data_IF_579904560374
#
_entry.id   IF_579904560374
#
_cell.length_a   1.000
_cell.length_b   1.000
_cell.length_c   1.000
_cell.angle_alpha   90.00
_cell.angle_beta   90.00
_cell.angle_gamma   90.00
#
_symmetry.space_group_name_H-M   'P 1'
#
loop_
_entity.id
_entity.type
_entity.pdbx_description
1 polymer ?
#
# COMPACT_ATOMS: atom_id res chain seq x y z
N UNK A 1 -28.76 -3.43 15.86
CA UNK A 1 -27.73 -3.52 15.98
C UNK A 1 -26.96 -4.71 14.89
N UNK A 2 -27.66 -5.29 14.52
CA UNK A 2 -27.55 -5.97 12.96
C UNK A 2 -27.77 -5.45 11.60
N UNK A 3 -29.04 -5.26 11.80
CA UNK A 3 -29.58 -3.91 10.95
C UNK A 3 -28.38 -2.70 10.48
N UNK A 4 -28.01 -2.19 11.22
CA UNK A 4 -27.39 -0.77 11.35
C UNK A 4 -25.49 -1.33 11.02
N UNK A 5 -25.02 -2.55 11.59
CA UNK A 5 -24.02 -2.82 10.46
C UNK A 5 -24.10 -2.92 8.96
N UNK A 6 -24.93 -4.05 8.40
CA UNK A 6 -24.87 -4.72 7.03
C UNK A 6 -25.60 -3.33 6.59
N UNK A 7 -26.09 -1.84 7.18
CA UNK A 7 -26.31 -0.96 6.35
C UNK A 7 -25.22 0.49 6.03
N UNK A 8 -24.34 0.25 7.07
CA UNK A 8 -23.17 0.95 7.03
C UNK A 8 -22.01 0.11 5.76
N UNK A 9 -21.86 -1.18 6.15
CA UNK A 9 -20.94 -1.94 4.89
C UNK A 9 -21.35 -1.51 3.87
N UNK A 10 -23.22 -1.41 3.31
CA UNK A 10 -23.29 -1.50 2.04
C UNK A 10 -22.93 0.02 1.34
N UNK A 11 -23.22 0.71 2.33
CA UNK A 11 -23.50 2.44 2.32
C UNK A 11 -21.54 2.66 1.60
N UNK A 12 -20.96 1.91 2.53
CA UNK A 12 -19.14 2.36 2.32
C UNK A 12 -18.96 1.20 0.90
N UNK A 13 -19.47 0.85 0.50
CA UNK A 13 -18.95 -0.49 -0.32
C UNK A 13 -19.61 0.68 -1.92
N UNK A 14 -20.84 0.85 -1.83
CA UNK A 14 -21.67 1.71 -2.69
C UNK A 14 -20.64 3.16 -2.71
N UNK A 15 -20.53 3.44 -1.74
CA UNK A 15 -19.48 5.01 -2.22
C UNK A 15 -18.29 4.48 -2.93
N UNK A 16 -17.23 3.65 -2.19
CA UNK A 16 -16.49 3.00 -2.92
C UNK A 16 -16.80 2.78 -4.20
N UNK A 17 -17.43 1.95 -5.10
CA UNK A 17 -17.99 1.83 -6.37
C UNK A 17 -18.09 2.63 -6.52
N UNK A 18 -18.99 3.63 -6.81
CA UNK A 18 -19.27 5.14 -7.25
C UNK A 18 -17.71 6.01 -7.14
N UNK A 19 -16.98 5.83 -6.57
CA UNK A 19 -15.44 7.02 -6.71
C UNK A 19 -15.21 6.05 -7.44
N UNK A 20 -14.83 4.66 -6.91
CA UNK A 20 -13.65 3.84 -8.20
C UNK A 20 -14.24 4.10 -9.96
N UNK A 21 -15.42 4.27 -9.67
CA UNK A 21 -15.82 4.39 -11.67
C UNK A 21 -15.87 5.66 -11.96
N UNK A 22 -16.07 7.00 -10.49
CA UNK A 22 -15.71 7.97 -11.43
C UNK A 22 -14.16 8.16 -11.65
N UNK A 23 -13.22 7.65 -10.50
CA UNK A 23 -11.79 7.83 -10.77
C UNK A 23 -11.31 6.72 -11.94
N UNK A 24 -11.99 5.86 -12.22
CA UNK A 24 -11.11 5.28 -13.76
C UNK A 24 -11.84 6.12 -14.72
N UNK A 25 -12.73 6.84 -14.67
CA UNK A 25 -13.19 7.49 -15.98
C UNK A 25 -11.95 8.60 -16.14
N UNK A 26 -11.89 9.00 -15.52
CA UNK A 26 -10.74 10.68 -15.39
C UNK A 26 -8.75 9.78 -15.27
N UNK A 27 -8.80 8.52 -15.79
CA UNK A 27 -7.62 7.83 -15.56
C UNK A 27 -6.40 7.71 -14.32
N UNK A 28 -7.71 7.51 -13.14
CA UNK A 28 -7.00 8.09 -12.07
C UNK A 28 -6.81 6.23 -11.18
N UNK A 29 -6.00 6.08 -10.68
CA UNK A 29 -5.97 4.73 -9.75
C UNK A 29 -6.80 4.28 -8.87
N UNK A 30 -7.52 3.24 -8.73
CA UNK A 30 -8.44 3.08 -7.43
C UNK A 30 -8.20 3.40 -6.49
N UNK A 31 -6.84 3.13 -5.87
CA UNK A 31 -6.58 3.03 -4.23
C UNK A 31 -6.64 4.76 -4.15
N UNK A 32 -6.92 5.86 -4.82
CA UNK A 32 -6.82 7.18 -4.91
C UNK A 32 -8.44 7.02 -4.26
N UNK A 33 -9.59 6.18 -5.03
CA UNK A 33 -10.76 6.41 -4.54
C UNK A 33 -11.52 5.98 -3.20
N UNK A 34 -10.44 4.76 -2.46
CA UNK A 34 -10.79 4.50 -1.61
C UNK A 34 -10.12 5.21 -0.47
N UNK A 35 -8.89 5.77 -0.66
CA UNK A 35 -8.62 7.04 -0.18
C UNK A 35 -9.43 8.54 0.27
N UNK A 36 -9.85 8.83 -0.75
CA UNK A 36 -10.92 9.85 -1.20
C UNK A 36 -12.15 9.23 0.15
N UNK A 37 -12.87 8.23 -0.56
CA UNK A 37 -14.16 7.40 0.26
C UNK A 37 -13.75 7.49 1.62
N UNK A 38 -12.60 7.11 2.06
CA UNK A 38 -12.39 7.40 3.67
C UNK A 38 -12.32 8.52 4.09
N UNK A 39 -11.46 9.45 3.79
CA UNK A 39 -11.16 11.15 3.90
C UNK A 39 -12.73 11.94 3.94
N UNK A 40 -13.62 11.60 3.00
CA UNK A 40 -14.72 11.90 2.87
C UNK A 40 -15.80 11.75 3.72
N UNK A 41 -16.20 10.50 4.22
CA UNK A 41 -16.85 9.96 4.93
C UNK A 41 -15.88 9.58 6.15
N UNK A 42 -15.37 9.69 7.07
CA UNK A 42 -14.15 9.74 8.43
C UNK A 42 -15.03 10.54 9.11
N UNK A 43 -14.69 10.54 10.26
CA UNK A 43 -15.11 11.07 11.29
C UNK A 43 -13.95 12.45 11.41
N UNK A 44 -13.42 12.49 10.63
CA UNK A 44 -12.75 14.30 10.51
C UNK A 44 -13.29 15.15 9.09
N UNK A 45 -14.23 14.22 8.30
CA UNK A 45 -14.87 15.68 7.41
C UNK A 45 -16.62 14.99 7.69
N UNK A 46 -17.25 13.97 6.89
CA UNK A 46 -18.58 14.54 6.80
C UNK A 46 -19.14 13.71 8.13
N UNK A 47 -18.34 13.00 9.20
CA UNK A 47 -18.98 12.33 10.12
C UNK A 47 -20.03 10.99 10.18
N UNK A 48 -20.84 10.91 8.80
CA UNK A 48 -21.40 9.79 8.63
C UNK A 48 -20.97 8.36 9.59
N UNK A 49 -19.89 8.05 9.79
CA UNK A 49 -19.70 6.99 10.15
C UNK A 49 -18.36 7.44 11.79
N UNK A 50 -19.37 6.86 12.50
CA UNK A 50 -18.23 7.09 14.17
C UNK A 50 -17.30 6.08 13.96
N UNK A 51 -15.96 6.64 14.71
CA UNK A 51 -14.68 5.30 14.81
C UNK A 51 -15.77 4.10 15.48
N UNK A 52 -16.25 3.39 14.98
CA UNK A 52 -16.83 2.34 15.95
C UNK A 52 -15.74 1.09 16.16
N UNK A 53 -15.80 0.59 17.08
CA UNK A 53 -15.56 -0.49 17.17
C UNK A 53 -15.64 -1.70 16.06
N UNK A 54 -16.59 -2.00 15.39
CA UNK A 54 -16.81 -2.82 14.00
C UNK A 54 -15.60 -2.59 12.79
N UNK A 55 -16.12 -1.07 12.93
CA UNK A 55 -15.19 -0.66 11.47
C UNK A 55 -13.65 -0.90 11.45
N UNK A 56 -12.97 -0.35 12.72
CA UNK A 56 -11.44 -1.09 13.15
C UNK A 56 -11.63 -2.73 12.73
N UNK A 57 -12.46 -3.63 13.16
CA UNK A 57 -12.03 -5.09 13.08
C UNK A 57 -12.62 -5.10 11.75
N UNK A 58 -13.28 -4.22 11.13
CA UNK A 58 -13.20 -4.42 9.48
C UNK A 58 -12.40 -4.32 8.45
N UNK A 59 -11.62 -3.26 9.07
CA UNK A 59 -9.85 -2.85 8.42
C UNK A 59 -9.05 -3.71 9.02
N UNK A 60 -9.22 -4.52 10.01
CA UNK A 60 -7.86 -5.50 10.40
C UNK A 60 -8.09 -6.95 9.45
N UNK A 61 -9.57 -7.33 9.36
CA UNK A 61 -9.79 -8.61 8.05
C UNK A 61 -9.67 -8.14 7.54
N UNK A 62 -9.76 -7.24 6.55
CA UNK A 62 -9.78 -6.46 5.03
C UNK A 62 -8.29 -6.29 5.19
N UNK A 63 -7.39 -5.85 5.67
CA UNK A 63 -5.41 -6.27 5.58
C UNK A 63 -5.64 -7.59 5.88
N UNK A 64 -6.01 -8.51 6.90
CA UNK A 64 -5.64 -10.17 6.50
C UNK A 64 -5.60 -10.55 5.53
N UNK A 65 -6.50 -10.37 4.72
CA UNK A 65 -7.37 -10.56 3.34
C UNK A 65 -6.06 -10.27 2.57
N UNK A 66 -5.76 -8.85 2.15
CA UNK A 66 -4.79 -8.03 1.71
C UNK A 66 -3.69 -8.97 1.73
N UNK A 67 -2.53 -9.43 3.41
CA UNK A 67 -2.03 -9.70 2.89
C UNK A 67 -1.48 -11.41 2.53
N UNK A 68 -2.83 -12.21 2.60
CA UNK A 68 -2.97 -13.55 2.16
C UNK A 68 -3.13 -13.53 0.42
N UNK A 69 -3.57 -12.19 0.02
CA UNK A 69 -4.12 -11.87 -1.75
C UNK A 69 -2.80 -11.64 -1.95
N UNK A 70 -1.82 -11.37 -1.50
CA UNK A 70 -0.22 -10.32 -2.24
C UNK A 70 0.44 -12.01 -1.78
N UNK A 71 0.21 -13.07 -0.42
CA UNK A 71 1.08 -14.10 -0.80
C UNK A 71 0.26 -15.20 -1.81
N UNK A 72 -0.91 -15.08 -2.45
CA UNK A 72 -1.13 -16.57 -3.36
C UNK A 72 -0.56 -15.85 -5.12
N UNK A 73 -0.32 -14.43 -4.77
CA UNK A 73 0.30 -13.46 -6.30
C UNK A 73 1.57 -13.99 -5.94
N UNK A 74 2.58 -14.38 -5.12
CA UNK A 74 3.79 -14.52 -4.96
C UNK A 74 4.26 -15.75 -5.73
N UNK A 75 5.25 -15.79 -6.72
CA UNK A 75 5.73 -16.65 -7.13
C UNK A 75 7.38 -17.37 -6.59
N UNK A 76 6.73 -18.26 -5.15
CA UNK A 76 8.78 -18.84 -4.95
C UNK A 76 9.58 -19.13 -5.72
N UNK A 77 9.22 -19.93 -7.00
CA UNK A 77 10.40 -20.20 -7.78
C UNK A 77 10.91 -19.01 -8.80
N UNK A 78 10.15 -17.74 -9.24
CA UNK A 78 10.81 -16.44 -9.64
C UNK A 78 11.70 -15.83 -8.35
N UNK A 79 11.15 -16.18 -6.91
CA UNK A 79 11.78 -15.37 -6.06
C UNK A 79 13.49 -16.17 -6.17
N UNK A 80 12.98 -17.23 -6.02
CA UNK A 80 14.62 -18.17 -6.25
C UNK A 80 15.69 -17.97 -7.03
N UNK A 81 14.79 -17.71 -8.45
CA UNK A 81 15.60 -17.26 -9.74
C UNK A 81 16.50 -15.79 -9.42
N UNK A 82 15.41 -15.40 -9.14
CA UNK A 82 15.63 -13.44 -9.27
C UNK A 82 16.85 -12.80 -7.58
N UNK A 83 16.81 -14.17 -6.94
CA UNK A 83 17.33 -14.28 -5.43
C UNK A 83 18.46 -13.16 -5.08
N UNK A 84 19.31 -12.62 -5.82
CA UNK A 84 20.79 -11.87 -5.83
C UNK A 84 20.06 -10.46 -6.09
N UNK A 85 19.32 -10.14 -7.24
CA UNK A 85 18.72 -8.70 -7.48
C UNK A 85 17.76 -8.55 -6.67
N UNK A 86 16.92 -9.34 -6.34
CA UNK A 86 15.84 -8.89 -4.95
C UNK A 86 17.03 -8.50 -3.72
N UNK A 87 17.38 -9.49 -3.04
CA UNK A 87 17.88 -9.03 -1.59
C UNK A 87 18.67 -8.38 -1.63
N UNK A 88 19.61 -8.34 -3.04
CA UNK A 88 20.46 -7.47 -3.46
C UNK A 88 19.96 -5.79 -3.71
N UNK A 89 20.16 -5.37 -4.70
CA UNK A 89 19.48 -4.51 -5.23
C UNK A 89 18.31 -3.70 -4.51
N UNK A 90 17.47 -4.96 -4.53
CA UNK A 90 16.06 -4.26 -3.92
C UNK A 90 16.11 -4.17 -2.89
N UNK A 91 16.30 -5.15 -2.27
CA UNK A 91 16.51 -4.91 -0.45
C UNK A 91 17.48 -3.07 -0.55
N UNK A 92 18.50 -3.16 -0.26
CA UNK A 92 19.22 -1.64 -0.83
C UNK A 92 18.47 -0.55 -1.06
N UNK A 93 17.56 -0.74 -2.21
CA UNK A 93 17.09 0.38 -2.93
C UNK A 93 15.45 0.79 -1.68
N UNK A 94 15.37 -0.17 -0.80
CA UNK A 94 13.96 -0.14 -0.22
C UNK A 94 14.64 0.15 1.05
N UNK A 95 16.06 0.02 1.63
CA UNK A 95 16.69 0.45 2.85
C UNK A 95 17.00 1.97 2.95
N UNK A 96 17.87 2.45 1.70
CA UNK A 96 18.36 3.36 1.34
C UNK A 96 16.63 3.91 1.18
N UNK A 97 15.77 4.02 0.60
CA UNK A 97 14.75 4.91 0.43
C UNK A 97 13.80 4.95 1.66
N UNK A 98 13.82 4.17 2.53
CA UNK A 98 13.34 4.32 3.49
C UNK A 98 14.08 5.54 4.89
N UNK A 99 15.21 5.25 4.82
CA UNK A 99 16.38 5.79 5.64
C UNK A 99 16.39 7.31 5.39
N UNK A 100 16.26 7.74 4.06
CA UNK A 100 16.79 9.16 3.55
C UNK A 100 15.30 9.68 3.50
N UNK A 101 14.31 9.29 3.23
CA UNK A 101 12.88 9.37 3.30
C UNK A 101 12.44 9.90 4.81
N UNK A 102 13.10 8.93 5.57
CA UNK A 102 12.75 9.16 7.06
C UNK A 102 13.19 10.13 7.72
N UNK A 103 14.79 9.89 7.48
CA UNK A 103 15.60 11.30 7.55
C UNK A 103 15.12 12.67 7.33
N UNK A 104 14.49 12.84 6.17
CA UNK A 104 13.77 13.99 5.50
C UNK A 104 12.44 14.62 6.23
N UNK A 105 11.83 13.08 6.82
CA UNK A 105 10.44 13.48 7.64
C UNK A 105 10.74 14.22 8.86
N UNK A 106 12.12 13.16 9.60
CA UNK A 106 12.41 13.31 10.96
C UNK A 106 12.61 14.89 10.78
N UNK A 107 13.44 15.55 9.82
CA UNK A 107 13.77 16.92 9.88
C UNK A 107 13.09 18.09 10.23
N UNK A 108 11.75 17.70 9.54
CA UNK A 108 10.54 18.66 9.33
C UNK A 108 9.79 18.51 11.42
N UNK A 109 10.68 17.76 11.99
CA UNK A 109 9.61 17.79 13.51
C UNK A 109 8.71 16.43 13.59
N UNK A 110 8.50 15.79 12.83
CA UNK A 110 7.39 14.54 12.99
C UNK A 110 8.44 13.41 13.95
N UNK A 111 7.28 12.72 14.63
CA UNK A 111 8.24 11.66 15.47
C UNK A 111 8.79 10.70 15.14
N UNK A 112 9.82 10.12 14.97
CA UNK A 112 10.64 9.13 14.86
C UNK A 112 9.76 8.09 13.99
N UNK A 113 8.81 7.23 14.86
CA UNK A 113 8.26 6.07 14.42
C UNK A 113 7.60 6.51 13.27
N UNK A 114 6.35 7.47 13.33
CA UNK A 114 5.79 8.58 12.08
C UNK A 114 6.87 8.84 11.16
N UNK A 115 8.13 9.04 11.41
CA UNK A 115 9.08 9.54 10.17
C UNK A 115 9.42 8.11 9.35
N UNK A 116 9.27 6.70 10.08
CA UNK A 116 9.99 5.96 9.39
C UNK A 116 8.59 5.35 8.80
N UNK A 117 7.56 5.39 8.52
CA UNK A 117 6.44 5.11 8.32
C UNK A 117 6.29 6.16 6.71
N UNK A 118 6.66 7.22 7.15
CA UNK A 118 6.63 8.22 5.44
C UNK A 118 7.61 7.31 4.81
N UNK A 119 9.25 7.13 5.48
CA UNK A 119 10.01 6.78 4.89
C UNK A 119 9.65 5.61 4.31
N UNK A 120 8.81 4.98 4.28
CA UNK A 120 8.84 3.65 3.98
C UNK A 120 7.79 3.36 2.86
N UNK A 121 6.95 4.26 3.48
CA UNK A 121 5.41 4.84 2.09
C UNK A 121 6.57 5.22 1.06
N UNK A 122 7.58 6.18 1.06
CA UNK A 122 8.04 7.05 0.12
C UNK A 122 9.24 6.44 -0.65
N UNK A 123 9.59 5.14 -0.22
CA UNK A 123 10.40 3.78 -0.84
C UNK A 123 10.21 2.62 -1.56
N UNK A 124 8.15 3.20 -1.70
CA UNK A 124 7.62 2.21 -3.29
C UNK A 124 7.44 2.68 -4.13
N UNK A 125 7.33 1.32 -5.11
CA UNK A 125 6.82 1.86 -6.25
C UNK A 125 5.90 1.24 -6.58
N UNK A 126 4.96 1.47 -8.04
CA UNK A 126 3.60 1.52 -8.16
C UNK A 126 4.34 0.12 -9.68
N UNK A 127 4.22 -1.02 -8.61
CA UNK A 127 4.44 -2.55 -9.92
C UNK A 127 3.47 -2.04 -10.86
N UNK A 128 2.34 -2.19 -11.30
CA UNK A 128 1.51 -1.96 -11.73
C UNK A 128 1.87 -1.12 -13.18
N UNK A 129 2.10 0.56 -12.57
CA UNK A 129 2.32 1.42 -13.32
C UNK A 129 3.67 1.06 -14.30
N UNK A 130 4.87 1.01 -13.57
CA UNK A 130 6.37 0.20 -13.94
C UNK A 130 5.82 -0.67 -14.73
N UNK A 131 5.51 -1.72 -14.32
CA UNK A 131 5.50 -2.88 -15.59
C UNK A 131 5.06 -2.92 -16.96
N UNK A 132 3.26 -2.12 -16.84
CA UNK A 132 2.88 -1.31 -17.71
C UNK A 132 3.59 -0.56 -19.03
N UNK A 133 4.78 0.45 -18.29
CA UNK A 133 4.59 1.09 -18.83
C UNK A 133 6.44 0.69 -19.74
N UNK A 134 7.33 -0.54 -18.89
CA UNK A 134 8.02 -1.08 -19.58
C UNK A 134 7.73 -2.18 -20.55
N UNK A 135 6.34 -2.67 -20.81
CA UNK A 135 5.69 -3.06 -21.38
C UNK A 135 5.47 -2.55 -22.58
N UNK A 136 5.34 -1.10 -22.27
CA UNK A 136 4.21 -0.46 -23.59
C UNK A 136 5.72 0.17 -24.73
N UNK A 137 7.41 0.14 -23.77
CA UNK A 137 8.16 0.18 -24.56
C UNK A 137 9.04 -0.63 -24.81
N UNK A 138 8.10 -2.15 -24.89
CA UNK A 138 9.71 -3.12 -24.73
C UNK A 138 10.48 -3.29 -24.39
N UNK A 139 10.12 -2.67 -23.28
CA UNK A 139 11.68 -2.92 -22.36
C UNK A 139 11.58 -3.83 -21.37
N UNK A 140 10.67 -4.60 -20.76
CA UNK A 140 10.49 -5.55 -20.01
C UNK A 140 11.55 -6.74 -19.78
N UNK A 141 12.23 -6.91 -20.92
CA UNK A 141 12.73 -8.17 -20.89
C UNK A 141 14.70 -7.39 -21.04
N UNK A 142 15.26 -6.43 -21.17
CA UNK A 142 15.87 -5.52 -21.12
C UNK A 142 16.73 -5.80 -19.75
N UNK A 143 18.05 -6.17 -20.02
CA UNK A 143 18.79 -6.13 -18.36
C UNK A 143 18.22 -4.76 -17.03
N UNK A 144 17.88 -3.49 -17.58
CA UNK A 144 17.23 -2.97 -16.53
C UNK A 144 15.88 -3.29 -16.34
N UNK A 145 14.91 -3.37 -17.05
CA UNK A 145 13.78 -4.04 -16.94
C UNK A 145 13.51 -5.10 -16.31
N UNK A 146 14.38 -6.29 -16.08
CA UNK A 146 14.80 -7.15 -15.36
C UNK A 146 15.45 -6.70 -13.76
N UNK A 147 16.36 -5.67 -13.77
CA UNK A 147 16.39 -5.08 -12.57
C UNK A 147 15.48 -4.21 -11.72
N UNK A 148 14.26 -4.10 -12.73
CA UNK A 148 13.13 -2.67 -12.30
C UNK A 148 12.36 -4.09 -11.38
N UNK A 149 12.21 -5.33 -12.29
CA UNK A 149 11.11 -6.18 -12.14
C UNK A 149 12.01 -6.81 -11.04
N UNK A 150 13.18 -6.81 -10.24
CA UNK A 150 13.29 -7.43 -8.87
C UNK A 150 13.28 -6.54 -8.08
N UNK A 151 13.72 -4.78 -8.16
CA UNK A 151 13.17 -4.10 -7.31
C UNK A 151 11.43 -4.10 -6.89
N UNK A 152 10.49 -4.09 -8.09
CA UNK A 152 9.40 -4.04 -7.43
C UNK A 152 8.94 -4.96 -6.84
N UNK A 153 9.52 -6.48 -6.78
CA UNK A 153 9.37 -7.75 -6.22
C UNK A 153 9.79 -8.04 -4.83
N UNK A 154 10.45 -7.32 -4.70
CA UNK A 154 11.52 -6.67 -3.60
C UNK A 154 10.29 -6.11 -2.38
N UNK A 155 9.68 -4.56 -2.95
CA UNK A 155 9.09 -4.07 -2.63
C UNK A 155 7.67 -4.73 -2.32
N UNK A 156 6.83 -5.21 -3.24
CA UNK A 156 5.82 -6.05 -3.15
C UNK A 156 6.01 -6.99 -1.67
N UNK A 157 7.00 -7.78 -1.32
CA UNK A 157 7.51 -8.84 -0.40
C UNK A 157 7.97 -7.91 1.27
N UNK A 158 8.56 -6.41 1.24
CA UNK A 158 8.88 -5.64 1.89
C UNK A 158 7.21 -5.11 2.59
N UNK A 159 6.32 -4.60 2.04
CA UNK A 159 5.09 -4.14 1.92
C UNK A 159 4.55 -4.88 3.24
N UNK A 160 4.43 -6.44 3.26
CA UNK A 160 4.27 -7.00 4.07
C UNK A 160 4.57 -6.88 5.79
N UNK A 161 5.72 -7.26 5.74
CA UNK A 161 6.37 -6.34 6.73
C UNK A 161 5.84 -4.77 7.35
N UNK A 162 5.94 -3.91 6.70
CA UNK A 162 5.85 -2.75 6.73
C UNK A 162 4.46 -2.32 7.51
N UNK A 163 3.43 -3.42 6.74
CA UNK A 163 1.80 -3.31 7.44
C UNK A 163 1.67 -3.55 8.95
N UNK A 164 2.79 -4.35 8.95
CA UNK A 164 2.47 -5.47 10.16
C UNK A 164 3.13 -4.49 11.76
N UNK A 165 4.31 -4.05 11.20
CA UNK A 165 4.82 -2.52 12.12
C UNK A 165 4.44 -1.50 12.35
N UNK A 166 3.33 -0.83 11.49
CA UNK A 166 2.61 0.27 11.54
C UNK A 166 1.85 0.60 12.74
N UNK A 167 1.08 -0.49 13.49
CA UNK A 167 0.44 -0.19 14.35
C UNK A 167 1.25 -0.50 15.91
N UNK A 168 2.65 -0.91 15.44
CA UNK A 168 3.49 -1.43 16.58
C UNK A 168 3.94 -0.27 16.70
N UNK A 169 4.43 0.36 15.73
CA UNK A 169 4.85 1.85 15.88
C UNK A 169 3.87 2.89 16.16
N UNK A 170 2.92 2.80 15.81
CA UNK A 170 1.58 3.66 16.21
C UNK A 170 0.93 3.74 18.00
N UNK A 171 1.18 2.76 18.42
CA UNK A 171 1.50 1.86 19.92
C UNK A 171 2.28 2.46 20.83
N UNK A 172 3.47 3.01 20.36
CA UNK A 172 5.32 3.45 20.80
C UNK A 172 4.69 5.12 21.02
N UNK A 173 4.06 5.81 20.43
CA UNK A 173 4.22 7.27 20.28
C UNK A 173 3.07 7.82 20.49
#
# INVERSE_FOLDING_TARGET
MHSDALASATLLLVAAVLAVALFRRINLPPILAYLFVGLTIGPHALGWFDAAEETYLLGEIGIAFLLFAIGLEFSLPQFWSMRQTLLGLGGAQVLIGTISGALIAWLTGIPWGAALVVGGALAMSSTAIVVKQLTDQVELQLPHGRLALGILLFQDLAAVPFLVVIPILASST
#
